data_IF_909426750110
#
_entry.id   IF_909426750110
#
_cell.length_a   1.000
_cell.length_b   1.000
_cell.length_c   1.000
_cell.angle_alpha   90.00
_cell.angle_beta   90.00
_cell.angle_gamma   90.00
#
_symmetry.space_group_name_H-M   'P 1'
#
loop_
_entity.id
_entity.type
_entity.pdbx_description
1 polymer ?
#
# COMPACT_ATOMS: atom_id res chain seq x y z
N UNK A 1 -12.94 35.01 -9.31
CA UNK A 1 -12.11 32.91 -9.17
C UNK A 1 -11.85 33.10 -7.45
N UNK A 2 -11.31 34.05 -6.67
CA UNK A 2 -10.74 33.84 -5.36
C UNK A 2 -11.50 32.88 -4.43
N UNK A 3 -13.07 33.46 -4.36
CA UNK A 3 -14.36 33.14 -3.75
C UNK A 3 -14.59 32.07 -3.10
N UNK A 4 -14.80 31.04 -4.80
CA UNK A 4 -15.36 29.35 -4.95
C UNK A 4 -14.20 28.71 -4.39
N UNK A 5 -12.93 28.64 -5.02
CA UNK A 5 -11.40 27.84 -3.76
C UNK A 5 -11.82 28.20 -2.12
N UNK A 6 -12.12 28.97 -1.65
CA UNK A 6 -12.34 29.33 -0.27
C UNK A 6 -13.35 28.61 0.37
N UNK A 7 -14.41 28.64 -0.19
CA UNK A 7 -16.20 27.89 0.14
C UNK A 7 -15.72 26.56 0.28
N UNK A 8 -15.30 25.95 -0.99
CA UNK A 8 -14.46 24.67 -1.01
C UNK A 8 -13.91 23.87 0.27
N UNK A 9 -13.23 24.70 0.52
CA UNK A 9 -11.60 24.59 1.43
C UNK A 9 -12.59 24.61 3.41
N UNK A 10 -13.39 25.69 2.89
CA UNK A 10 -14.06 25.48 4.25
C UNK A 10 -15.21 24.34 4.75
N UNK A 11 -16.02 24.19 3.42
CA UNK A 11 -16.68 23.15 3.50
C UNK A 11 -16.66 21.84 3.78
N UNK A 12 -15.14 21.32 3.67
CA UNK A 12 -14.34 20.09 3.96
C UNK A 12 -13.57 20.32 4.91
N UNK A 13 -13.32 21.76 5.88
CA UNK A 13 -12.89 22.04 6.97
C UNK A 13 -14.22 21.53 8.00
N UNK A 14 -15.27 21.96 7.88
CA UNK A 14 -16.23 21.95 8.84
C UNK A 14 -16.91 20.68 8.46
N UNK A 15 -16.25 19.64 7.76
CA UNK A 15 -16.84 18.14 7.65
C UNK A 15 -16.01 17.48 9.40
N UNK A 16 -14.49 18.47 9.41
CA UNK A 16 -13.34 17.54 10.57
C UNK A 16 -14.03 18.70 11.53
N UNK A 17 -14.85 19.70 12.07
CA UNK A 17 -15.48 20.24 12.52
C UNK A 17 -14.78 21.70 12.83
N UNK A 18 -13.85 21.92 11.66
CA UNK A 18 -13.58 23.49 11.85
C UNK A 18 -12.41 23.86 12.26
N UNK A 19 -12.06 23.13 13.39
CA UNK A 19 -10.95 23.33 14.35
C UNK A 19 -9.18 22.66 14.51
N UNK A 20 -9.58 21.46 12.89
CA UNK A 20 -8.96 20.45 13.11
C UNK A 20 -7.35 21.34 12.17
N UNK A 21 -6.11 21.68 13.31
CA UNK A 21 -4.79 21.93 12.89
C UNK A 21 -4.32 21.02 11.89
N UNK A 22 -4.26 19.92 11.80
CA UNK A 22 -3.58 18.69 11.37
C UNK A 22 -4.09 17.30 11.82
N UNK A 23 -3.56 16.53 10.72
CA UNK A 23 -3.80 15.32 11.37
C UNK A 23 -3.25 14.26 10.86
N UNK A 24 -3.01 13.05 11.36
CA UNK A 24 -1.73 12.09 11.39
C UNK A 24 -1.97 10.74 11.00
N UNK A 25 -1.39 10.29 9.67
CA UNK A 25 -1.87 8.81 9.05
C UNK A 25 -0.52 8.04 9.33
N UNK A 26 -0.63 7.20 9.68
CA UNK A 26 0.40 5.79 9.82
C UNK A 26 -0.18 4.33 9.88
N UNK A 27 0.66 3.60 10.01
CA UNK A 27 0.30 2.01 9.65
C UNK A 27 0.22 1.67 8.83
N UNK A 28 0.08 2.50 7.64
CA UNK A 28 0.21 1.96 6.39
C UNK A 28 0.48 2.90 5.22
N UNK A 29 0.93 2.50 4.46
CA UNK A 29 1.57 4.02 3.44
C UNK A 29 0.39 4.58 2.72
N UNK A 30 0.90 5.83 3.36
CA UNK A 30 -0.23 7.14 2.42
C UNK A 30 0.18 7.60 0.58
N UNK A 31 -0.89 7.05 0.23
CA UNK A 31 -0.92 7.72 -1.31
C UNK A 31 -0.64 9.32 -1.17
N UNK A 32 0.67 10.12 -1.88
CA UNK A 32 0.73 11.29 -1.65
C UNK A 32 -0.20 12.25 -2.55
N UNK A 33 -1.33 11.66 -3.26
CA UNK A 33 -2.22 12.45 -3.91
C UNK A 33 -2.56 12.96 -2.46
N UNK A 34 -3.41 11.81 -2.19
CA UNK A 34 -4.24 12.49 -0.79
C UNK A 34 -3.31 13.12 -0.05
N UNK A 35 -2.51 12.91 -0.03
CA UNK A 35 -1.97 13.96 1.04
C UNK A 35 -1.67 15.66 0.40
N UNK A 36 -1.18 15.49 -0.53
CA UNK A 36 -1.16 17.00 -1.65
C UNK A 36 -2.87 17.43 -1.26
N UNK A 37 -3.92 17.08 -1.66
CA UNK A 37 -4.90 17.46 -1.47
C UNK A 37 -5.57 18.03 -0.33
N UNK A 38 -5.67 17.33 0.68
CA UNK A 38 -5.47 17.37 1.68
C UNK A 38 -4.65 18.91 2.53
N UNK A 39 -3.58 18.46 2.28
CA UNK A 39 -2.59 20.04 2.32
C UNK A 39 -3.02 20.95 1.82
N UNK A 40 -3.70 20.96 0.06
CA UNK A 40 -3.85 22.10 -0.73
C UNK A 40 -5.31 22.34 -0.04
N UNK A 41 -6.11 21.88 1.00
CA UNK A 41 -7.72 22.43 1.39
C UNK A 41 -6.90 22.99 3.05
N UNK A 42 -6.09 23.07 3.42
CA UNK A 42 -5.60 23.77 4.46
C UNK A 42 -5.26 22.77 5.69
N UNK A 43 -5.19 21.44 5.81
CA UNK A 43 -5.40 20.59 6.64
C UNK A 43 -4.21 19.09 6.21
N UNK A 44 -2.93 19.74 6.87
CA UNK A 44 -1.94 18.96 6.65
C UNK A 44 -2.29 17.90 6.90
N UNK A 45 -2.17 16.75 6.42
CA UNK A 45 -2.02 14.86 6.93
C UNK A 45 -0.20 14.42 7.00
N UNK A 46 0.28 14.58 7.93
CA UNK A 46 1.06 14.34 8.51
C UNK A 46 1.30 12.89 8.62
N UNK A 47 2.82 12.19 7.82
CA UNK A 47 3.04 10.51 7.98
C UNK A 47 3.45 10.36 9.07
N UNK A 48 3.29 8.76 10.28
CA UNK A 48 4.54 8.63 10.88
C UNK A 48 4.55 7.78 10.73
N UNK A 49 5.54 6.67 11.33
CA UNK A 49 5.54 5.12 11.05
C UNK A 49 6.31 5.02 12.71
N UNK A 50 5.90 3.36 12.82
CA UNK A 50 5.81 2.66 13.86
C UNK A 50 5.72 1.57 13.88
N UNK A 51 5.74 0.73 14.92
CA UNK A 51 5.32 -0.99 14.95
C UNK A 51 4.93 -1.36 16.60
N UNK A 52 5.02 -2.18 16.49
CA UNK A 52 4.13 -2.72 18.15
C UNK A 52 5.63 -2.90 18.78
N UNK A 53 6.70 -3.29 18.33
CA UNK A 53 7.72 -3.25 18.76
C UNK A 53 8.51 -2.12 18.91
N UNK A 54 8.09 -1.49 18.95
CA UNK A 54 8.53 -0.08 19.02
C UNK A 54 7.76 1.08 20.13
N UNK A 55 6.64 0.16 20.35
CA UNK A 55 5.75 0.74 20.94
C UNK A 55 5.13 1.91 20.99
N UNK A 56 4.54 1.90 19.32
CA UNK A 56 4.13 2.74 18.78
C UNK A 56 5.14 4.06 17.68
N UNK A 57 4.86 5.30 17.39
CA UNK A 57 5.25 5.63 16.83
C UNK A 57 7.15 6.08 16.93
N UNK A 58 7.71 5.25 15.65
CA UNK A 58 9.36 5.75 16.16
C UNK A 58 10.08 7.15 14.87
N UNK A 59 8.80 7.67 14.00
CA UNK A 59 9.40 8.86 13.07
C UNK A 59 7.77 9.46 12.90
N UNK A 60 7.49 10.90 12.77
CA UNK A 60 6.84 11.89 12.30
C UNK A 60 6.93 12.81 11.53
N UNK A 61 6.22 13.33 10.38
CA UNK A 61 6.58 14.54 10.03
C UNK A 61 6.03 15.28 11.06
N UNK A 62 7.15 16.66 10.86
CA UNK A 62 7.09 17.70 11.46
C UNK A 62 5.15 18.76 11.19
N UNK A 63 4.91 19.19 11.74
CA UNK A 63 3.69 19.89 11.28
C UNK A 63 4.51 21.48 10.66
N UNK A 64 5.56 21.67 10.98
CA UNK A 64 6.28 23.06 9.72
C UNK A 64 7.65 21.93 8.87
N UNK A 65 7.69 22.22 7.94
CA UNK A 65 8.82 21.91 6.91
C UNK A 65 8.51 20.38 6.62
N UNK A 66 7.37 19.58 7.01
CA UNK A 66 7.20 18.23 6.59
C UNK A 66 7.27 17.90 5.02
N UNK A 67 7.96 17.04 4.77
CA UNK A 67 8.05 16.54 3.19
C UNK A 67 6.94 15.05 3.19
N UNK A 68 5.96 15.40 2.40
CA UNK A 68 4.43 14.25 1.79
C UNK A 68 5.63 13.06 0.77
N UNK A 69 5.29 12.11 0.92
CA UNK A 69 5.93 10.89 0.98
C UNK A 69 6.94 10.35 1.96
N UNK A 70 7.87 10.98 2.78
CA UNK A 70 8.74 10.58 3.74
C UNK A 70 7.60 10.44 4.99
N UNK A 71 7.98 9.35 6.35
CA UNK A 71 7.60 9.00 7.19
C UNK A 71 7.93 10.07 8.64
N UNK A 72 8.28 10.89 8.15
CA UNK A 72 8.78 12.14 8.64
C UNK A 72 10.75 12.30 9.48
N UNK A 73 10.69 12.53 10.53
CA UNK A 73 11.99 12.48 11.16
C UNK A 73 11.75 11.85 12.70
N UNK A 74 13.12 11.28 12.31
CA UNK A 74 12.86 10.45 14.09
C UNK A 74 12.66 11.00 15.58
N UNK A 75 11.58 10.57 15.98
CA UNK A 75 11.41 11.02 17.32
C UNK A 75 12.46 11.32 18.59
N UNK A 76 12.16 12.24 19.16
CA UNK A 76 13.21 12.45 20.24
C UNK A 76 13.69 10.90 21.19
N UNK A 77 14.72 10.85 21.07
CA UNK A 77 15.41 9.49 22.23
C UNK A 77 15.16 8.30 20.48
N UNK A 78 14.84 8.56 19.56
CA UNK A 78 15.01 7.44 18.81
C UNK A 78 15.96 7.83 17.98
N UNK A 79 16.75 6.64 17.33
CA UNK A 79 17.90 6.33 16.46
C UNK A 79 17.46 6.26 15.04
N UNK A 80 17.40 5.97 13.83
CA UNK A 80 17.12 5.53 12.82
C UNK A 80 18.66 5.58 12.49
N UNK A 81 18.43 4.18 11.11
CA UNK A 81 19.45 4.00 10.36
C UNK A 81 19.16 3.07 9.40
N UNK A 82 19.90 2.86 8.32
CA UNK A 82 19.92 1.88 7.02
C UNK A 82 21.03 1.31 7.24
N UNK A 83 21.08 -0.09 7.21
CA UNK A 83 22.03 -0.95 6.96
C UNK A 83 22.52 -1.18 5.50
N UNK A 84 23.04 -2.14 5.39
CA UNK A 84 23.64 -2.69 4.19
C UNK A 84 22.96 -2.88 3.07
N UNK A 85 22.03 -3.97 3.11
CA UNK A 85 20.85 -4.45 2.61
C UNK A 85 19.71 -3.40 2.08
N UNK A 86 19.68 -1.95 3.00
CA UNK A 86 18.61 -0.71 2.75
C UNK A 86 17.45 -0.86 3.63
N UNK A 87 18.05 -2.19 4.78
CA UNK A 87 16.53 -2.23 5.71
C UNK A 87 16.55 -1.31 6.66
N UNK A 88 15.55 -0.95 7.55
CA UNK A 88 15.56 0.74 8.27
C UNK A 88 15.88 -0.40 9.45
N UNK A 89 16.70 0.29 10.71
CA UNK A 89 17.00 -0.39 11.91
C UNK A 89 16.35 1.05 12.79
N UNK A 90 15.85 0.47 13.69
CA UNK A 90 15.81 1.07 15.33
C UNK A 90 16.45 1.46 16.46
N UNK A 91 17.06 2.20 16.47
CA UNK A 91 17.75 2.02 18.51
C UNK A 91 16.60 2.85 19.27
N UNK A 92 16.11 2.29 20.35
CA UNK A 92 15.27 3.70 21.11
C UNK A 92 14.72 2.75 22.52
N UNK A 93 14.81 3.13 23.71
CA UNK A 93 14.62 3.19 24.91
C UNK A 93 12.78 1.95 24.82
N UNK A 94 12.47 2.56 23.62
CA UNK A 94 11.19 2.05 23.46
C UNK A 94 10.99 0.32 22.56
N UNK A 95 12.10 0.35 22.04
CA UNK A 95 12.16 -0.92 21.31
C UNK A 95 11.57 -1.97 22.82
N UNK A 96 10.96 -3.06 22.13
CA UNK A 96 10.56 -4.25 23.19
C UNK A 96 12.08 -4.79 23.87
N UNK A 97 11.83 -5.64 24.55
CA UNK A 97 12.72 -6.56 25.21
C UNK A 97 12.93 -8.02 24.50
N UNK A 98 11.50 -8.48 23.69
CA UNK A 98 11.62 -9.00 22.68
C UNK A 98 10.25 -10.04 22.50
N UNK A 99 10.38 -11.12 21.73
CA UNK A 99 8.89 -11.82 21.34
C UNK A 99 8.91 -12.77 22.40
N UNK A 100 7.70 -12.90 22.83
CA UNK A 100 7.06 -14.34 23.86
C UNK A 100 7.31 -15.21 23.38
N UNK A 101 8.43 -16.21 24.38
CA UNK A 101 8.63 -17.62 24.33
C UNK A 101 8.96 -17.80 22.90
N UNK A 102 9.84 -16.79 22.05
CA UNK A 102 10.72 -16.86 20.99
C UNK A 102 11.91 -16.34 20.58
N UNK A 103 12.47 -16.97 21.67
CA UNK A 103 14.29 -16.36 21.81
C UNK A 103 14.99 -15.90 20.91
N UNK A 104 15.10 -17.21 19.64
CA UNK A 104 15.46 -17.06 18.15
C UNK A 104 14.84 -15.41 17.08
N UNK A 105 13.79 -15.61 17.51
CA UNK A 105 12.97 -14.06 16.42
C UNK A 105 13.68 -12.62 17.32
N UNK A 106 13.66 -13.29 18.60
CA UNK A 106 14.47 -11.81 19.06
C UNK A 106 15.69 -11.39 19.02
N UNK A 107 16.62 -13.16 18.74
CA UNK A 107 17.99 -12.58 18.49
C UNK A 107 18.20 -11.99 16.91
N UNK A 108 17.37 -12.50 16.09
CA UNK A 108 17.60 -12.42 14.76
C UNK A 108 17.32 -10.41 14.66
N UNK A 109 16.12 -10.31 15.05
CA UNK A 109 15.32 -8.91 15.08
C UNK A 109 16.13 -7.78 16.26
N UNK A 110 16.71 -8.33 16.80
CA UNK A 110 17.15 -7.61 18.10
C UNK A 110 18.94 -7.63 18.12
N UNK A 111 19.51 -6.62 17.00
CA UNK A 111 21.28 -7.18 16.84
C UNK A 111 21.50 -5.89 17.81
N UNK A 112 22.43 -5.52 18.68
CA UNK A 112 23.49 -4.91 19.41
C UNK A 112 22.51 -3.46 19.64
N UNK A 113 21.22 -3.92 20.26
CA UNK A 113 20.32 -3.25 20.54
C UNK A 113 19.62 -2.16 19.28
N UNK A 114 20.02 -2.73 18.39
CA UNK A 114 19.01 -2.41 17.13
C UNK A 114 17.70 -3.67 16.84
N UNK A 115 16.88 -2.87 16.76
CA UNK A 115 15.83 -3.46 15.89
C UNK A 115 15.53 -3.68 14.30
N UNK A 116 15.80 -4.22 13.84
CA UNK A 116 15.81 -4.86 12.53
C UNK A 116 13.99 -4.62 12.03
N UNK A 117 13.74 -3.60 11.09
CA UNK A 117 12.26 -3.37 11.30
C UNK A 117 11.84 -4.61 10.32
N UNK A 118 12.59 -4.86 8.96
CA UNK A 118 12.07 -5.79 7.75
C UNK A 118 11.35 -5.24 6.69
N UNK A 119 11.35 -3.40 6.71
CA UNK A 119 11.07 -2.40 6.15
C UNK A 119 12.11 -1.59 5.17
N UNK A 120 12.17 -1.60 3.75
CA UNK A 120 13.32 -0.99 3.44
C UNK A 120 13.41 0.39 3.31
N UNK A 121 14.40 1.19 3.16
CA UNK A 121 14.02 2.83 3.35
C UNK A 121 14.87 3.50 2.99
N UNK A 122 15.37 4.69 2.75
CA UNK A 122 16.13 5.60 2.70
C UNK A 122 16.23 6.78 3.69
N UNK A 123 16.98 7.58 4.16
CA UNK A 123 17.54 8.40 5.00
C UNK A 123 18.39 9.91 3.85
N UNK A 124 17.58 10.76 3.95
CA UNK A 124 17.82 11.98 2.91
C UNK A 124 18.86 13.01 4.01
N UNK A 125 19.51 13.78 3.26
CA UNK A 125 20.76 14.51 3.30
C UNK A 125 19.87 15.54 5.03
N UNK A 126 18.21 16.01 4.84
CA UNK A 126 17.73 16.55 5.96
C UNK A 126 17.35 16.00 7.31
N UNK A 127 17.81 14.11 7.09
CA UNK A 127 17.21 12.99 8.26
C UNK A 127 16.12 12.84 7.46
N UNK A 128 15.23 13.61 7.17
CA UNK A 128 13.93 12.63 6.71
C UNK A 128 13.83 11.33 6.14
N UNK A 129 13.05 10.12 7.06
CA UNK A 129 13.23 8.98 6.49
C UNK A 129 12.12 8.58 5.27
N UNK A 130 11.65 8.01 4.19
CA UNK A 130 11.18 7.14 3.65
C UNK A 130 11.36 5.95 3.81
N UNK A 131 9.57 5.22 3.49
CA UNK A 131 10.07 3.68 3.24
C UNK A 131 9.51 3.16 1.74
N UNK A 132 10.43 2.49 1.22
CA UNK A 132 10.58 1.92 -0.17
C UNK A 132 9.48 0.71 0.10
N UNK A 133 9.60 -0.40 0.97
CA UNK A 133 8.61 -1.50 0.95
C UNK A 133 8.87 -2.36 1.99
N UNK A 134 8.65 -3.56 2.13
CA UNK A 134 9.23 -4.68 2.92
C UNK A 134 10.28 -5.63 2.53
N UNK A 135 11.05 -6.28 2.83
CA UNK A 135 12.08 -7.03 2.73
C UNK A 135 11.51 -8.48 2.12
N UNK A 136 10.53 -8.50 2.71
CA UNK A 136 9.69 -9.96 2.83
C UNK A 136 8.64 -9.75 1.80
N UNK A 137 8.20 -8.74 1.27
CA UNK A 137 6.95 -8.79 0.30
C UNK A 137 7.54 -8.20 -0.87
N UNK A 138 8.91 -8.09 -0.99
CA UNK A 138 9.89 -8.09 -2.51
C UNK A 138 10.00 -8.69 -3.33
N UNK A 139 8.94 -8.88 -4.54
CA UNK A 139 8.27 -9.77 -5.46
C UNK A 139 9.85 -9.50 -6.32
N UNK A 140 10.50 -10.88 -6.64
CA UNK A 140 11.75 -10.86 -7.39
C UNK A 140 11.29 -11.79 -8.78
N UNK A 141 11.02 -10.90 -10.07
CA UNK A 141 10.79 -12.01 -10.93
C UNK A 141 12.00 -13.03 -11.52
N UNK A 142 11.09 -13.28 -12.54
CA UNK A 142 11.64 -14.60 -13.31
C UNK A 142 13.13 -13.78 -14.15
N UNK A 143 13.44 -12.39 -14.11
CA UNK A 143 14.42 -11.47 -14.43
C UNK A 143 15.22 -11.08 -13.77
N UNK A 144 15.16 -11.08 -12.52
CA UNK A 144 15.75 -10.90 -11.32
C UNK A 144 15.25 -9.96 -11.37
N UNK A 145 14.83 -8.72 -11.61
CA UNK A 145 14.26 -7.68 -10.97
C UNK A 145 13.50 -7.72 -9.07
N UNK A 146 14.04 -6.76 -8.22
CA UNK A 146 12.94 -6.95 -7.37
C UNK A 146 12.27 -5.53 -7.38
N UNK A 147 10.98 -5.76 -7.39
CA UNK A 147 9.84 -5.00 -7.07
C UNK A 147 9.11 -4.77 -5.67
N UNK A 148 9.04 -3.60 -5.27
CA UNK A 148 8.31 -3.36 -3.95
C UNK A 148 6.41 -2.98 -4.43
N UNK A 149 5.80 -3.82 -4.59
CA UNK A 149 4.54 -3.52 -4.40
C UNK A 149 3.71 -2.26 -4.04
N UNK A 150 4.40 -2.29 -2.70
CA UNK A 150 3.56 -1.06 -1.72
C UNK A 150 2.77 -0.07 -2.12
N UNK A 151 3.59 0.58 -2.83
CA UNK A 151 3.53 2.02 -3.52
C UNK A 151 2.47 2.04 -4.92
N UNK A 152 2.74 1.36 -5.42
CA UNK A 152 1.78 0.57 -6.35
C UNK A 152 -0.01 0.36 -6.39
N UNK A 153 0.12 -1.01 -5.00
CA UNK A 153 -0.95 -1.01 -4.16
C UNK A 153 -1.58 0.09 -3.57
N UNK A 154 -1.14 0.79 -2.87
CA UNK A 154 -1.25 1.73 -2.28
C UNK A 154 -2.05 2.88 -3.50
N UNK A 155 -1.58 3.19 -4.17
CA UNK A 155 -2.04 3.82 -5.29
C UNK A 155 -3.09 3.45 -6.02
N UNK A 156 -3.27 1.71 -6.43
CA UNK A 156 -4.33 1.81 -6.53
C UNK A 156 -5.93 1.54 -5.98
N UNK A 157 -5.52 1.25 -4.47
CA UNK A 157 -6.40 1.51 -3.60
C UNK A 157 -7.02 2.43 -3.12
N UNK A 158 -6.61 4.07 -3.94
CA UNK A 158 -7.11 5.26 -4.35
C UNK A 158 -8.42 4.93 -4.99
N UNK A 159 -8.22 3.94 -5.73
CA UNK A 159 -10.17 3.71 -6.27
C UNK A 159 -11.46 3.75 -5.45
N UNK A 160 -12.37 4.56 -5.31
CA UNK A 160 -13.50 4.00 -4.45
C UNK A 160 -13.46 2.58 -4.79
N UNK A 161 -14.27 2.25 -5.90
CA UNK A 161 -14.11 0.52 -6.14
C UNK A 161 -13.16 -0.57 -5.76
N UNK A 162 -12.23 -0.29 -5.27
CA UNK A 162 -11.39 -1.47 -4.74
C UNK A 162 -11.03 -1.38 -2.96
N UNK A 163 -11.31 -2.72 -3.02
CA UNK A 163 -11.07 -3.07 -1.41
C UNK A 163 -9.52 -3.24 -1.07
N UNK A 164 -9.29 -4.30 -1.93
CA UNK A 164 -8.00 -4.78 -1.77
C UNK A 164 -7.02 -5.07 -3.00
N UNK A 165 -5.84 -4.42 -2.78
CA UNK A 165 -4.59 -5.02 -4.26
C UNK A 165 -3.42 -5.91 -3.94
N UNK A 166 -3.56 -7.05 -4.41
CA UNK A 166 -2.23 -7.89 -4.00
C UNK A 166 -1.53 -8.01 -5.35
N UNK A 167 -0.54 -7.47 -5.27
CA UNK A 167 0.38 -7.74 -6.93
C UNK A 167 1.14 -8.62 -6.62
N UNK A 168 1.06 -9.58 -7.31
CA UNK A 168 1.85 -11.03 -7.41
C UNK A 168 3.49 -10.95 -9.08
N UNK A 169 3.79 -11.85 -8.67
CA UNK A 169 5.25 -11.74 -9.98
C UNK A 169 6.13 -12.40 -9.66
N UNK A 170 6.04 -13.23 -7.87
CA UNK A 170 7.29 -14.05 -7.72
C UNK A 170 7.82 -14.93 -8.41
N UNK A 171 9.08 -14.67 -9.73
CA UNK A 171 9.69 -15.80 -10.03
C UNK A 171 8.73 -16.26 -11.63
N UNK A 172 8.23 -15.11 -12.10
CA UNK A 172 7.07 -14.82 -12.85
C UNK A 172 7.87 -13.92 -14.09
N UNK A 173 6.98 -14.16 -14.81
CA UNK A 173 7.89 -13.68 -16.48
C UNK A 173 7.50 -11.77 -16.31
N UNK A 174 6.50 -11.38 -15.94
CA UNK A 174 5.58 -10.27 -15.93
C UNK A 174 5.07 -10.05 -14.33
N UNK A 175 4.51 -8.69 -13.95
CA UNK A 175 3.93 -8.51 -12.29
C UNK A 175 2.52 -8.31 -13.00
N UNK A 176 1.62 -9.16 -12.07
CA UNK A 176 0.15 -9.05 -12.09
C UNK A 176 -0.33 -8.37 -10.98
N UNK A 177 -1.96 -8.34 -10.74
CA UNK A 177 -2.14 -7.98 -9.68
C UNK A 177 -3.34 -8.88 -9.60
N UNK A 178 -3.80 -9.17 -7.97
CA UNK A 178 -5.18 -9.71 -7.49
C UNK A 178 -6.18 -8.49 -7.00
N UNK A 179 -7.36 -8.45 -7.08
CA UNK A 179 -7.57 -6.97 -7.25
C UNK A 179 -9.29 -7.29 -6.35
N UNK A 180 -9.72 -7.27 -4.95
CA UNK A 180 -11.25 -7.07 -4.75
C UNK A 180 -11.85 -6.00 -4.53
N UNK A 181 -13.04 -5.84 -4.60
CA UNK A 181 -13.94 -4.70 -4.65
C UNK A 181 -14.44 -4.78 -3.35
N UNK A 182 -14.98 -3.30 -3.10
CA UNK A 182 -15.70 -3.12 -2.11
C UNK A 182 -17.55 -3.02 -3.04
N UNK A 183 -18.56 -3.70 -2.35
CA UNK A 183 -19.87 -3.64 -3.15
C UNK A 183 -20.43 -2.56 -2.53
N UNK A 184 -20.67 -2.04 -1.45
CA UNK A 184 -20.84 -1.05 -1.09
C UNK A 184 -20.35 0.38 -2.02
N UNK A 185 -19.44 0.45 -1.76
CA UNK A 185 -18.57 1.35 -2.25
C UNK A 185 -18.77 2.01 -3.87
N UNK A 186 -18.33 0.49 -4.57
CA UNK A 186 -18.36 0.42 -6.07
C UNK A 186 -20.58 0.42 -6.27
N UNK A 187 -21.58 0.39 -5.46
CA UNK A 187 -22.73 0.73 -5.70
C UNK A 187 -22.80 2.01 -5.44
N UNK A 188 -22.58 3.03 -5.01
CA UNK A 188 -22.41 4.60 -4.55
C UNK A 188 -21.48 4.85 -5.59
N UNK A 189 -20.12 4.57 -6.46
CA UNK A 189 -19.73 4.63 -6.86
C UNK A 189 -20.31 4.75 -8.53
N UNK A 190 -21.16 3.81 -8.88
CA UNK A 190 -21.72 3.55 -9.76
C UNK A 190 -23.23 4.11 -10.09
N UNK A 191 -23.90 4.68 -8.71
CA UNK A 191 -24.61 5.67 -8.82
C UNK A 191 -24.23 6.91 -9.22
N UNK A 192 -23.03 7.65 -8.85
CA UNK A 192 -22.43 8.64 -9.03
C UNK A 192 -21.99 9.03 -10.33
N UNK A 193 -22.15 7.83 -11.22
CA UNK A 193 -21.70 7.71 -12.76
C UNK A 193 -23.04 7.39 -13.32
N UNK A 194 -24.73 7.64 -12.71
CA UNK A 194 -25.65 7.31 -13.80
C UNK A 194 -25.99 6.11 -14.00
N UNK A 195 -25.09 4.79 -13.99
CA UNK A 195 -25.07 3.51 -13.98
C UNK A 195 -26.07 2.88 -13.30
N UNK A 196 -26.33 1.33 -13.34
CA UNK A 196 -27.01 0.86 -12.74
C UNK A 196 -25.99 0.11 -11.76
N UNK A 197 -27.24 -0.20 -10.06
CA UNK A 197 -26.16 -1.00 -9.33
C UNK A 197 -26.24 -2.43 -9.75
N UNK A 198 -24.90 -2.88 -8.86
CA UNK A 198 -24.72 -4.29 -9.03
C UNK A 198 -25.28 -4.99 -7.78
N UNK A 199 -25.77 -6.51 -7.93
CA UNK A 199 -25.96 -6.96 -6.88
C UNK A 199 -25.63 -7.25 -5.83
N UNK A 200 -24.04 -8.13 -6.25
CA UNK A 200 -23.24 -8.89 -5.76
C UNK A 200 -21.63 -8.49 -6.25
N UNK A 201 -20.58 -8.91 -5.46
CA UNK A 201 -19.33 -8.91 -6.17
C UNK A 201 -18.75 -9.82 -7.06
N UNK A 202 -20.02 -11.12 -7.65
CA UNK A 202 -19.47 -12.01 -9.09
C UNK A 202 -19.86 -10.97 -9.86
N UNK A 203 -21.04 -10.24 -9.92
CA UNK A 203 -21.56 -9.23 -10.97
C UNK A 203 -20.56 -8.39 -11.11
N UNK A 204 -20.13 -7.43 -9.89
CA UNK A 204 -19.43 -6.20 -10.02
C UNK A 204 -17.87 -6.48 -10.39
N UNK A 205 -17.87 -7.63 -10.12
CA UNK A 205 -16.13 -8.84 -11.25
C UNK A 205 -16.26 -8.32 -12.20
N UNK A 206 -17.18 -8.71 -13.51
CA UNK A 206 -17.78 -8.86 -14.19
C UNK A 206 -18.48 -7.25 -15.56
N UNK A 207 -18.61 -6.62 -14.19
CA UNK A 207 -19.27 -5.35 -14.76
C UNK A 207 -17.80 -3.90 -15.38
N UNK A 208 -18.50 -4.06 -16.90
CA UNK A 208 -17.60 -3.74 -17.80
C UNK A 208 -16.69 -1.76 -17.25
N UNK A 209 -17.92 -1.10 -16.77
CA UNK A 209 -17.80 -0.01 -15.90
C UNK A 209 -16.85 -0.08 -14.70
N UNK A 210 -16.91 -0.90 -13.79
CA UNK A 210 -16.54 -0.81 -12.69
C UNK A 210 -15.04 -1.68 -13.03
N UNK A 211 -14.86 -2.72 -14.25
CA UNK A 211 -13.35 -3.02 -14.74
C UNK A 211 -12.65 -1.94 -15.49
N UNK A 212 -13.27 -0.86 -16.26
CA UNK A 212 -12.62 0.53 -17.06
C UNK A 212 -12.17 1.19 -15.52
N UNK A 213 -12.88 1.66 -14.32
CA UNK A 213 -12.24 1.91 -13.40
C UNK A 213 -10.76 1.52 -12.62
N UNK A 214 -10.79 0.12 -12.63
CA UNK A 214 -9.98 -0.69 -12.20
C UNK A 214 -8.87 -1.03 -13.10
N UNK A 215 -9.07 -0.63 -14.28
CA UNK A 215 -7.68 -0.70 -15.06
C UNK A 215 -7.40 0.70 -15.58
N UNK A 216 -8.42 1.78 -15.01
CA UNK A 216 -7.55 3.24 -15.21
C UNK A 216 -7.03 3.70 -13.89
N UNK A 217 -6.92 2.77 -12.07
CA UNK A 217 -6.42 3.02 -11.33
C UNK A 217 -5.05 1.95 -11.65
N UNK A 218 -4.89 0.79 -12.10
CA UNK A 218 -3.61 0.43 -12.39
C UNK A 218 -2.93 1.36 -13.37
N UNK A 219 -3.53 1.75 -14.93
CA UNK A 219 -3.24 2.57 -15.00
C UNK A 219 -2.03 3.69 -14.43
N UNK A 220 -2.68 4.14 -13.77
CA UNK A 220 -2.20 5.15 -12.90
C UNK A 220 -0.82 5.18 -12.14
N UNK A 221 -1.05 3.92 -11.21
CA UNK A 221 -0.01 3.30 -9.91
C UNK A 221 1.23 2.56 -11.61
N UNK A 222 0.63 2.04 -12.18
CA UNK A 222 2.20 1.93 -13.40
C UNK A 222 2.66 3.12 -14.05
N UNK A 223 2.03 4.27 -13.64
CA UNK A 223 2.55 5.80 -14.03
C UNK A 223 4.09 5.65 -13.26
N UNK A 224 4.21 5.18 -12.01
CA UNK A 224 4.87 5.35 -10.79
C UNK A 224 6.25 4.07 -10.89
N UNK A 225 6.02 3.36 -11.96
CA UNK A 225 6.56 2.09 -12.17
C UNK A 225 7.75 2.00 -13.44
N UNK A 226 8.87 1.37 -13.50
CA UNK A 226 9.71 1.51 -14.54
C UNK A 226 8.86 0.15 -15.63
N UNK A 227 8.94 0.02 -16.57
CA UNK A 227 8.25 -0.74 -17.49
C UNK A 227 8.33 -2.52 -16.83
N UNK A 228 9.63 -2.94 -16.52
CA UNK A 228 9.89 -4.46 -15.40
C UNK A 228 8.89 -4.13 -14.77
N UNK A 229 8.59 -3.68 -14.01
CA UNK A 229 8.35 -3.48 -12.60
C UNK A 229 6.29 -3.32 -12.97
N UNK A 230 5.92 -2.84 -14.38
CA UNK A 230 4.62 -2.44 -14.44
C UNK A 230 3.60 -3.90 -14.18
N UNK A 231 2.58 -3.67 -13.77
CA UNK A 231 1.12 -4.87 -13.93
C UNK A 231 0.82 -4.84 -14.88
N UNK A 232 0.96 -5.85 -15.65
CA UNK A 232 0.48 -6.51 -17.02
C UNK A 232 -0.14 -6.72 -17.43
N UNK A 233 -1.25 -7.38 -16.30
CA UNK A 233 -2.42 -8.18 -16.44
C UNK A 233 -2.90 -8.43 -15.09
N UNK A 234 -4.07 -8.19 -14.78
CA UNK A 234 -4.85 -7.76 -13.33
C UNK A 234 -5.88 -9.02 -13.52
N UNK A 235 -6.75 -9.23 -12.69
CA UNK A 235 -7.93 -10.31 -12.40
C UNK A 235 -8.75 -9.64 -11.30
N UNK A 236 -9.96 -9.38 -11.23
CA UNK A 236 -11.13 -8.89 -10.13
C UNK A 236 -11.97 -9.75 -10.21
N UNK A 237 -11.63 -10.50 -8.41
CA UNK A 237 -11.68 -11.51 -7.87
C UNK A 237 -13.17 -10.81 -7.03
N UNK A 238 -14.23 -12.15 -7.16
CA UNK A 238 -15.76 -12.02 -6.44
C UNK A 238 -15.87 -12.35 -5.39
N UNK A 239 -14.55 -12.03 -4.48
CA UNK A 239 -14.75 -11.95 -3.15
C UNK A 239 -14.36 -11.09 -2.16
N UNK A 240 -14.99 -11.09 -1.43
CA UNK A 240 -13.72 -9.66 -0.32
C UNK A 240 -13.14 -10.71 0.37
N UNK A 241 -11.92 -9.64 0.80
CA UNK A 241 -10.94 -10.05 1.79
C UNK A 241 -10.92 -9.65 3.40
N UNK A 242 -11.24 -10.78 3.98
CA UNK A 242 -12.17 -10.65 4.96
C UNK A 242 -10.84 -11.54 6.42
N UNK A 243 -10.96 -11.11 7.74
CA UNK A 243 -10.07 -12.19 8.34
C UNK A 243 -10.84 -12.94 8.37
N UNK A 244 -12.09 -13.53 8.63
CA UNK A 244 -12.51 -15.13 8.45
C UNK A 244 -12.03 -15.46 7.07
N UNK A 245 -11.98 -15.28 6.04
CA UNK A 245 -11.38 -16.54 5.02
C UNK A 245 -9.72 -16.19 5.13
N UNK A 246 -9.25 -15.39 6.04
CA UNK A 246 -7.98 -15.51 6.14
C UNK A 246 -6.63 -14.82 5.52
N UNK A 247 -7.59 -13.73 4.94
CA UNK A 247 -6.53 -12.79 3.88
C UNK A 247 -6.59 -11.94 3.69
N UNK A 248 -6.94 -11.09 5.06
CA UNK A 248 -6.41 -9.75 5.91
C UNK A 248 -6.07 -10.24 7.25
N UNK A 249 -5.19 -9.63 7.65
CA UNK A 249 -5.16 -9.44 9.22
C UNK A 249 -6.14 -8.58 10.03
N UNK A 250 -6.37 -8.45 11.23
CA UNK A 250 -7.40 -8.16 12.18
C UNK A 250 -7.32 -6.26 12.07
N UNK A 251 -6.25 -5.79 11.33
CA UNK A 251 -5.82 -4.40 10.95
C UNK A 251 -5.77 -4.58 9.41
N UNK A 252 -6.91 -4.87 8.61
CA UNK A 252 -7.50 -4.88 7.49
C UNK A 252 -6.15 -4.93 6.23
N UNK A 253 -4.94 -5.88 6.56
CA UNK A 253 -3.53 -5.55 6.05
C UNK A 253 -3.88 -6.91 4.91
N UNK A 254 -3.86 -6.86 3.77
CA UNK A 254 -4.00 -8.46 2.88
C UNK A 254 -2.57 -9.24 3.15
N UNK A 255 -2.87 -10.24 3.62
CA UNK A 255 -1.84 -11.60 4.30
C UNK A 255 -1.50 -11.92 2.56
N UNK A 256 -0.65 -11.56 1.89
CA UNK A 256 0.09 -11.86 0.37
C UNK A 256 0.09 -13.25 0.19
N UNK A 257 0.59 -14.02 1.24
CA UNK A 257 1.38 -15.42 0.44
C UNK A 257 -0.10 -16.07 0.76
N UNK A 258 -1.51 -16.04 1.66
CA UNK A 258 -2.55 -16.37 1.69
C UNK A 258 -3.50 -16.37 0.33
N UNK A 259 -3.39 -14.88 -0.21
CA UNK A 259 -4.55 -13.95 -1.04
C UNK A 259 -3.52 -15.26 -2.66
N UNK A 260 -2.33 -15.48 -2.55
CA UNK A 260 -1.54 -16.02 -3.76
C UNK A 260 -1.88 -17.59 -3.63
N UNK A 261 -2.10 -18.38 -2.36
CA UNK A 261 -2.29 -19.69 -2.04
C UNK A 261 -3.90 -20.10 -2.41
N UNK A 262 -4.65 -19.14 -2.17
CA UNK A 262 -6.75 -19.06 -2.66
C UNK A 262 -6.43 -18.75 -3.50
N UNK A 263 -5.41 -18.07 -4.36
CA UNK A 263 -6.39 -17.48 -5.91
C UNK A 263 -5.20 -18.52 -6.82
N UNK A 264 -4.50 -19.55 -6.22
CA UNK A 264 -2.98 -20.06 -6.92
C UNK A 264 -3.65 -21.18 -8.45
N UNK A 265 -4.92 -21.03 -8.68
CA UNK A 265 -5.28 -21.90 -9.81
C UNK A 265 -5.78 -20.59 -10.74
N UNK A 266 -6.59 -19.61 -10.42
CA UNK A 266 -6.63 -18.48 -11.27
C UNK A 266 -5.19 -17.83 -11.62
N UNK A 267 -4.45 -17.83 -10.47
CA UNK A 267 -3.20 -17.42 -11.49
C UNK A 267 -2.23 -18.24 -11.94
N UNK A 268 -2.32 -19.39 -11.88
CA UNK A 268 -1.58 -20.60 -13.38
C UNK A 268 -2.25 -20.49 -14.33
N UNK A 269 -3.43 -20.99 -13.95
CA UNK A 269 -4.80 -20.59 -15.23
C UNK A 269 -4.97 -19.91 -15.93
N UNK A 270 -5.65 -18.10 -15.76
CA UNK A 270 -5.82 -17.37 -15.71
C UNK A 270 -4.98 -16.29 -16.19
N UNK A 271 -4.15 -16.33 -15.49
CA UNK A 271 -3.14 -15.34 -15.45
C UNK A 271 -2.07 -15.69 -16.13
N UNK A 272 -0.85 -16.59 -15.77
CA UNK A 272 0.59 -16.91 -16.46
C UNK A 272 0.38 -18.19 -17.03
N UNK A 273 -0.98 -18.10 -18.41
CA UNK A 273 -1.37 -19.18 -18.98
C UNK A 273 0.03 -19.18 -20.26
N UNK A 274 0.85 -20.82 -20.35
CA UNK A 274 2.04 -20.80 -21.03
C UNK A 274 1.22 -20.06 -22.65
N UNK A 275 2.27 -19.73 -22.97
CA UNK A 275 1.94 -19.68 -24.54
C UNK A 275 2.32 -20.68 -24.97
N UNK A 276 1.28 -21.19 -25.53
CA UNK A 276 1.20 -22.36 -26.72
C UNK A 276 2.02 -21.84 -27.72
N UNK A 277 3.13 -23.16 -28.13
CA UNK A 277 4.57 -22.88 -28.95
C UNK A 277 3.37 -22.45 -30.33
N UNK A 278 3.90 -21.42 -31.21
CA UNK A 278 3.11 -21.56 -32.41
C UNK A 278 4.02 -22.81 -33.47
N UNK A 279 2.91 -23.17 -33.51
CA UNK A 279 3.45 -24.23 -34.46
C UNK A 279 3.67 -24.37 -35.68
N UNK A 280 5.44 -23.71 -36.10
CA UNK A 280 5.59 -23.77 -37.07
C UNK A 280 5.37 -24.36 -37.82
N UNK A 281 4.53 -23.49 -38.93
CA UNK A 281 3.89 -24.22 -40.26
C UNK A 281 5.03 -24.55 -40.76
N UNK A 282 5.59 -25.99 -41.44
CA UNK A 282 6.28 -26.74 -42.46
C UNK A 282 5.84 -25.70 -43.49
#
# INVERSE_FOLDING_TARGET
SRGLGDVYKRQIMEVFGGHVEYAVSGGAPLDSSIAHFFNGVGLPLLEGYGMTETCAPSSVNPTEGYKIGTIGLPLQGVTMGVDEEGELCIKSPAVCAGYHNNPDVTKQQIVDGWLHTGDLGSIDDDGFVSIVGRKKDLIITAGGKNVSPCEMEASIMTSPVVSQCVMIGDRKPFIAAIISLDLAETNLWLESKGAEQVADLDEASKNPIVRAEVERAVNKANELASRAESIRKFEIVPDEFTEENGLVTPSMKARRQAVVEHYRTLIDKVIYVPRKPEAHAE
#
